data_IF_070872090590
#
_entry.id   IF_070872090590
#
_cell.length_a   1.000
_cell.length_b   1.000
_cell.length_c   1.000
_cell.angle_alpha   90.00
_cell.angle_beta   90.00
_cell.angle_gamma   90.00
#
_symmetry.space_group_name_H-M   'P 1'
#
loop_
_entity.id
_entity.type
_entity.pdbx_description
1 polymer ?
#
# COMPACT_ATOMS: atom_id res chain seq x y z
N UNK A 1 -27.28 -13.04 19.79
CA UNK A 1 -26.52 -13.51 18.56
C UNK A 1 -26.24 -12.42 17.17
N UNK A 2 -25.18 -11.87 17.11
CA UNK A 2 -25.12 -10.81 16.21
C UNK A 2 -25.14 -11.41 15.23
N UNK A 3 -25.51 -11.28 14.06
CA UNK A 3 -25.60 -12.11 12.70
C UNK A 3 -24.34 -12.16 12.44
N UNK A 4 -23.84 -13.13 11.79
CA UNK A 4 -22.27 -13.01 11.30
C UNK A 4 -22.02 -12.00 10.00
N UNK A 5 -21.93 -11.12 10.16
CA UNK A 5 -21.30 -10.57 9.36
C UNK A 5 -19.81 -10.92 8.56
N UNK A 6 -20.47 -10.91 6.69
CA UNK A 6 -19.48 -11.71 6.13
C UNK A 6 -18.04 -10.72 6.29
N UNK A 7 -17.39 -11.06 5.97
CA UNK A 7 -15.63 -9.77 6.25
C UNK A 7 -15.04 -10.20 4.91
N UNK A 8 -14.70 -9.18 4.65
CA UNK A 8 -13.58 -9.14 3.02
C UNK A 8 -12.67 -8.56 3.67
N UNK A 9 -11.31 -8.96 3.08
CA UNK A 9 -9.53 -8.36 3.17
C UNK A 9 -9.68 -8.00 1.93
N UNK A 10 -8.88 -6.69 1.64
CA UNK A 10 -8.33 -5.98 0.68
C UNK A 10 -6.90 -5.63 0.77
N UNK A 11 -6.05 -6.66 0.09
CA UNK A 11 -4.86 -6.23 -0.11
C UNK A 11 -4.80 -5.51 -1.40
N UNK A 12 -4.15 -4.24 -0.64
CA UNK A 12 -4.39 -2.96 -1.45
C UNK A 12 -2.53 -1.69 -1.42
N UNK A 13 -2.45 -1.40 -2.89
CA UNK A 13 -1.30 -0.03 -2.21
C UNK A 13 -2.06 0.97 -2.68
N UNK A 14 -1.18 2.28 -3.13
CA UNK A 14 -1.63 3.56 -3.44
C UNK A 14 -2.65 3.59 -4.22
N UNK A 15 -2.66 4.64 -5.32
CA UNK A 15 -3.49 5.87 -5.72
C UNK A 15 -4.27 4.48 -6.56
N UNK A 16 -3.76 3.43 -7.50
CA UNK A 16 -4.62 2.45 -8.40
C UNK A 16 -6.16 2.33 -7.85
N UNK A 17 -6.03 1.72 -6.42
CA UNK A 17 -6.49 1.00 -5.93
C UNK A 17 -8.19 1.71 -5.73
N UNK A 18 -7.48 2.97 -5.36
CA UNK A 18 -8.41 4.51 -5.03
C UNK A 18 -9.53 4.81 -6.28
N UNK A 19 -9.53 4.09 -7.11
CA UNK A 19 -10.87 3.93 -8.43
C UNK A 19 -11.93 2.95 -7.88
N UNK A 20 -11.38 1.86 -7.30
CA UNK A 20 -12.22 0.78 -6.68
C UNK A 20 -12.48 1.21 -5.42
N UNK A 21 -12.26 2.28 -4.96
CA UNK A 21 -13.28 2.11 -2.97
C UNK A 21 -14.48 1.89 -3.26
N UNK A 22 -15.38 3.05 -4.15
CA UNK A 22 -16.77 3.16 -4.21
C UNK A 22 -17.51 1.63 -4.54
N UNK A 23 -16.31 1.09 -5.08
CA UNK A 23 -17.12 0.00 -6.04
C UNK A 23 -17.17 -1.96 -4.45
N UNK A 24 -15.99 -1.61 -4.01
CA UNK A 24 -15.77 -2.23 -2.95
C UNK A 24 -16.85 -1.87 -1.59
N UNK A 25 -17.07 -0.70 -1.15
CA UNK A 25 -18.20 -0.27 -0.77
C UNK A 25 -19.00 -0.62 -1.15
N UNK A 26 -20.15 -0.27 -2.55
CA UNK A 26 -20.89 -0.85 -2.42
C UNK A 26 -21.45 -2.27 -2.92
N UNK A 27 -20.26 -3.61 -2.44
CA UNK A 27 -20.15 -5.07 -2.72
C UNK A 27 -20.23 -4.95 -1.20
N UNK A 28 -19.97 -4.47 -0.63
CA UNK A 28 -20.19 -5.14 1.14
C UNK A 28 -21.54 -4.37 1.52
N UNK A 29 -21.70 -3.13 1.08
CA UNK A 29 -23.70 -2.63 1.57
C UNK A 29 -24.32 -3.89 1.19
N UNK A 30 -24.15 -3.91 -0.18
CA UNK A 30 -25.23 -4.85 -0.69
C UNK A 30 -25.13 -6.41 -0.42
N UNK A 31 -24.14 -6.68 0.73
CA UNK A 31 -23.98 -7.99 0.72
C UNK A 31 -24.09 -8.08 2.67
N UNK A 32 -23.99 -6.69 2.83
CA UNK A 32 -23.93 -6.75 4.75
C UNK A 32 -22.70 -7.24 5.39
N UNK A 33 -21.53 -6.75 4.28
CA UNK A 33 -20.41 -7.32 4.64
C UNK A 33 -19.49 -6.42 5.54
N UNK A 34 -18.41 -6.63 6.29
CA UNK A 34 -17.28 -5.46 6.45
C UNK A 34 -15.85 -5.78 6.03
N UNK A 35 -15.64 -4.69 5.79
CA UNK A 35 -14.10 -4.95 5.26
C UNK A 35 -13.15 -4.16 5.72
N UNK A 36 -11.88 -4.90 5.27
CA UNK A 36 -10.64 -4.55 5.91
C UNK A 36 -9.77 -4.75 4.70
N UNK A 37 -9.16 -3.19 4.95
CA UNK A 37 -7.69 -3.25 3.82
C UNK A 37 -6.86 -3.37 4.68
N UNK A 38 -5.38 -4.16 4.03
CA UNK A 38 -4.44 -4.43 4.52
C UNK A 38 -3.21 -3.22 3.46
N UNK A 39 -2.31 -2.84 4.18
CA UNK A 39 -2.10 -1.41 3.34
C UNK A 39 -0.19 -1.82 3.99
N UNK A 40 0.23 -1.53 2.67
CA UNK A 40 2.30 -2.03 2.78
C UNK A 40 2.56 -0.31 3.49
N UNK A 41 3.21 -0.80 4.47
CA UNK A 41 4.09 0.77 5.09
C UNK A 41 5.77 0.64 4.64
N UNK A 42 6.22 0.03 3.02
CA UNK A 42 7.30 0.41 2.81
C UNK A 42 7.43 1.69 1.80
N UNK A 43 6.42 1.99 1.70
CA UNK A 43 6.93 3.39 0.44
C UNK A 43 8.16 3.98 1.22
N UNK A 44 8.59 4.35 0.48
CA UNK A 44 10.02 5.69 0.79
C UNK A 44 9.83 6.76 -0.32
N UNK A 45 8.60 6.84 -0.82
CA UNK A 45 8.95 8.11 -2.17
C UNK A 45 8.32 9.39 -1.95
N UNK A 46 8.14 10.33 -2.57
CA UNK A 46 7.09 11.74 -2.58
C UNK A 46 7.31 12.08 -1.79
N UNK A 47 6.10 12.90 -1.01
CA UNK A 47 5.77 13.46 0.16
C UNK A 47 5.85 12.84 1.56
N UNK A 48 6.20 11.41 1.20
CA UNK A 48 6.82 10.43 2.50
C UNK A 48 7.79 10.29 2.51
N UNK A 49 9.06 10.47 1.99
CA UNK A 49 10.25 10.73 1.63
C UNK A 49 11.03 11.36 2.45
N UNK A 50 10.16 13.09 2.58
CA UNK A 50 11.00 13.76 3.75
C UNK A 50 10.64 13.74 4.92
N UNK A 51 9.55 13.12 5.00
CA UNK A 51 8.87 12.44 6.72
C UNK A 51 9.56 11.66 7.16
N UNK A 52 10.23 10.65 6.48
CA UNK A 52 11.50 9.18 6.84
C UNK A 52 12.83 10.10 7.25
N UNK A 53 13.49 10.63 5.89
CA UNK A 53 14.55 11.21 5.60
C UNK A 53 14.78 11.64 7.70
N UNK A 54 13.65 13.03 8.17
CA UNK A 54 13.52 13.71 9.07
C UNK A 54 13.33 12.91 10.65
N UNK A 55 12.10 12.49 10.31
CA UNK A 55 11.77 10.88 11.59
C UNK A 55 11.91 10.11 11.55
N UNK A 56 12.68 9.03 10.66
CA UNK A 56 12.18 7.62 10.40
C UNK A 56 10.87 7.26 10.17
N UNK A 57 10.32 6.44 10.28
CA UNK A 57 9.39 5.58 10.26
C UNK A 57 8.73 4.59 8.76
N UNK A 58 7.36 4.14 9.30
CA UNK A 58 6.88 3.92 7.88
C UNK A 58 5.96 4.75 7.21
N UNK A 59 6.38 4.14 5.86
CA UNK A 59 5.87 4.67 4.58
C UNK A 59 3.81 4.81 4.83
N UNK A 60 3.75 6.10 5.00
CA UNK A 60 2.48 6.80 5.00
C UNK A 60 1.78 6.86 4.58
N UNK A 61 2.43 7.00 3.30
CA UNK A 61 1.51 7.80 1.78
C UNK A 61 0.18 7.22 1.24
N UNK A 62 0.24 5.69 1.49
CA UNK A 62 -0.86 4.64 0.86
C UNK A 62 -1.76 4.61 2.11
N UNK A 63 -1.42 4.44 3.36
CA UNK A 63 -2.58 4.55 4.59
C UNK A 63 -2.96 5.55 4.47
N UNK A 64 -2.46 6.99 4.38
CA UNK A 64 -3.10 8.09 4.37
C UNK A 64 -4.13 8.15 2.92
N UNK A 65 -3.59 7.83 2.04
CA UNK A 65 -4.27 7.96 1.12
C UNK A 65 -5.98 6.93 0.84
N UNK A 66 -5.96 5.77 1.33
CA UNK A 66 -6.87 5.00 1.58
C UNK A 66 -7.98 5.61 2.84
N UNK A 67 -7.17 6.07 3.65
CA UNK A 67 -8.45 6.31 5.10
C UNK A 67 -9.23 7.78 4.36
N UNK A 68 -8.18 8.94 3.75
CA UNK A 68 -8.98 9.98 3.11
C UNK A 68 -9.78 9.67 2.28
N UNK A 69 -9.73 8.80 1.28
CA UNK A 69 -10.72 8.45 0.32
C UNK A 69 -11.61 7.42 0.61
N UNK A 70 -11.87 7.59 1.86
CA UNK A 70 -13.02 6.28 2.83
C UNK A 70 -13.59 7.33 3.39
N UNK A 71 -13.54 8.85 4.12
CA UNK A 71 -14.01 10.13 4.75
C UNK A 71 -15.27 10.38 3.31
N UNK A 72 -16.45 10.19 4.18
CA UNK A 72 -17.76 10.41 4.13
C UNK A 72 -17.96 11.87 3.42
N UNK A 73 -19.24 11.87 2.21
CA UNK A 73 -19.03 13.25 1.63
C UNK A 73 -19.46 14.34 2.99
N UNK A 74 -20.31 13.76 4.04
CA UNK A 74 -20.48 14.19 5.13
C UNK A 74 -19.52 15.19 5.77
N UNK A 75 -18.54 14.77 5.39
CA UNK A 75 -16.90 15.33 5.91
C UNK A 75 -15.96 15.73 4.98
N UNK A 76 -16.80 16.35 4.43
CA UNK A 76 -16.01 16.95 2.61
C UNK A 76 -14.91 18.06 3.29
N UNK A 77 -14.98 18.86 4.10
CA UNK A 77 -14.67 19.95 4.92
C UNK A 77 -12.74 19.08 5.38
N UNK A 78 -13.00 18.20 6.23
CA UNK A 78 -11.70 17.16 6.36
C UNK A 78 -11.11 16.45 5.50
N UNK A 79 -11.81 16.10 4.63
CA UNK A 79 -11.57 15.26 2.79
C UNK A 79 -10.72 16.16 2.51
N UNK A 80 -11.04 17.41 2.27
CA UNK A 80 -10.46 18.71 1.60
C UNK A 80 -9.03 19.19 2.38
N UNK A 81 -9.26 19.29 3.94
CA UNK A 81 -7.71 19.32 4.33
C UNK A 81 -6.77 18.83 3.89
N UNK A 82 -7.15 17.23 4.15
CA UNK A 82 -6.07 15.90 4.39
C UNK A 82 -5.87 15.53 2.99
N UNK A 83 -6.79 15.77 2.32
CA UNK A 83 -6.21 16.23 0.53
C UNK A 83 -5.48 16.85 -0.14
N UNK A 84 -5.19 18.28 0.76
CA UNK A 84 -4.73 19.43 0.62
C UNK A 84 -2.97 19.02 0.34
N UNK A 85 -1.98 19.77 -0.97
CA UNK A 85 -0.83 19.64 -0.57
C UNK A 85 -0.24 20.90 -1.03
N UNK A 86 0.92 21.30 -0.30
CA UNK A 86 1.24 22.38 0.08
C UNK A 86 2.24 23.11 -1.52
N UNK A 87 2.53 24.14 -1.50
CA UNK A 87 2.95 24.48 -2.79
C UNK A 87 4.21 24.07 -3.56
N UNK A 88 4.77 23.67 -4.71
CA UNK A 88 5.43 23.35 -5.31
C UNK A 88 7.17 24.26 -4.77
N UNK A 89 6.49 25.58 -4.77
CA UNK A 89 7.70 26.70 -3.96
C UNK A 89 7.76 26.43 -2.49
N UNK A 90 9.50 26.44 -2.22
CA UNK A 90 9.53 26.25 -0.93
C UNK A 90 9.27 27.32 -0.36
N UNK A 91 9.28 28.69 -0.18
CA UNK A 91 8.80 29.80 0.71
C UNK A 91 7.20 29.89 0.45
N UNK A 92 6.62 29.80 -0.26
CA UNK A 92 5.14 29.35 -0.29
C UNK A 92 4.42 28.24 0.58
N UNK A 93 5.18 27.13 0.36
CA UNK A 93 4.73 26.19 1.24
C UNK A 93 5.26 26.45 2.73
N UNK A 94 6.03 26.70 3.46
CA UNK A 94 6.40 27.23 4.62
C UNK A 94 5.75 28.43 4.82
N UNK A 95 5.49 29.27 4.15
CA UNK A 95 4.46 30.08 4.65
C UNK A 95 2.87 30.06 5.17
N UNK A 96 2.56 28.95 4.11
CA UNK A 96 0.96 28.63 3.67
C UNK A 96 1.10 27.55 5.10
N UNK A 97 2.17 26.57 5.73
CA UNK A 97 2.29 25.92 6.34
C UNK A 97 1.93 26.87 7.81
N UNK A 98 2.53 27.72 8.01
CA UNK A 98 2.50 28.72 9.33
C UNK A 98 1.41 29.24 9.36
N UNK A 99 0.52 29.44 7.80
CA UNK A 99 -1.23 29.62 8.29
C UNK A 99 -1.48 28.33 8.59
N UNK A 100 -1.29 27.08 8.72
CA UNK A 100 -1.70 26.32 9.29
C UNK A 100 -1.79 26.16 11.00
N UNK A 101 -0.24 26.43 11.21
CA UNK A 101 -0.39 26.73 12.48
C UNK A 101 -0.99 27.94 13.66
N UNK A 102 -1.20 28.50 12.97
CA UNK A 102 -1.38 29.90 13.57
C UNK A 102 -3.37 29.54 13.29
N UNK A 103 -3.56 28.72 12.69
CA UNK A 103 -5.13 28.44 12.43
C UNK A 103 -6.00 29.79 11.42
N UNK A 104 -4.85 30.34 10.53
CA UNK A 104 -5.78 31.84 9.40
C UNK A 104 -5.46 30.83 8.20
N UNK A 105 -5.40 29.65 8.19
CA UNK A 105 -6.09 29.28 7.15
C UNK A 105 -7.00 28.76 6.10
N UNK A 106 -7.44 29.08 4.62
CA UNK A 106 -8.63 28.86 4.41
C UNK A 106 -9.19 27.34 4.52
N UNK A 107 -8.29 26.79 4.58
CA UNK A 107 -8.61 25.35 5.06
C UNK A 107 -9.52 24.57 6.49
N UNK A 108 -8.91 25.87 7.30
CA UNK A 108 -10.50 25.40 8.54
C UNK A 108 -11.48 26.71 8.74
N UNK A 109 -12.08 27.13 7.41
CA UNK A 109 -13.65 27.81 7.17
C UNK A 109 -14.37 26.68 7.57
N UNK A 110 -14.24 25.90 7.34
CA UNK A 110 -15.72 24.93 7.27
C UNK A 110 -15.50 23.39 8.05
N UNK A 111 -14.42 23.67 8.55
CA UNK A 111 -13.88 22.34 9.81
C UNK A 111 -14.38 22.89 11.31
N UNK A 112 -15.00 21.99 11.86
CA UNK A 112 -15.73 22.30 13.08
C UNK A 112 -14.18 22.39 14.31
N UNK A 113 -14.90 23.70 14.76
CA UNK A 113 -13.51 23.93 15.76
C UNK A 113 -13.05 22.80 16.56
N UNK A 114 -13.43 21.58 17.28
CA UNK A 114 -12.69 21.33 18.02
C UNK A 114 -11.71 20.21 17.20
N UNK A 115 -11.95 20.08 16.12
CA UNK A 115 -11.03 19.21 14.76
C UNK A 115 -10.49 20.13 14.33
N UNK A 116 -10.37 21.07 14.02
CA UNK A 116 -9.30 22.39 13.46
C UNK A 116 -8.43 22.77 14.81
N UNK A 117 -9.03 22.69 16.22
CA UNK A 117 -7.84 22.84 17.41
C UNK A 117 -7.25 21.38 17.39
N UNK A 118 -7.78 20.48 17.23
CA UNK A 118 -6.76 19.00 17.65
C UNK A 118 -6.21 18.94 15.77
N UNK A 119 -5.92 19.13 14.98
CA UNK A 119 -4.84 19.47 13.70
C UNK A 119 -4.13 20.26 13.74
N UNK A 120 -4.83 21.41 14.83
CA UNK A 120 -3.59 22.24 15.25
C UNK A 120 -2.58 21.96 15.90
N UNK A 121 -3.62 21.36 16.97
CA UNK A 121 -2.48 20.93 17.82
C UNK A 121 -1.22 19.89 17.31
N UNK A 122 -1.83 18.39 16.50
CA UNK A 122 -0.82 17.66 16.04
C UNK A 122 -0.06 18.44 14.81
N UNK A 123 -0.06 19.47 13.92
CA UNK A 123 0.74 20.33 13.26
C UNK A 123 1.95 20.65 14.03
N UNK A 124 1.36 21.76 15.03
CA UNK A 124 2.01 22.33 16.22
C UNK A 124 3.48 21.51 16.61
N UNK A 125 2.89 19.92 17.30
CA UNK A 125 3.80 19.39 17.89
C UNK A 125 4.50 18.82 16.72
N UNK A 126 4.15 18.54 15.43
CA UNK A 126 5.33 17.92 14.58
C UNK A 126 6.06 19.21 14.14
N UNK A 127 5.63 20.41 14.19
CA UNK A 127 6.66 21.72 13.63
C UNK A 127 7.81 21.62 15.08
N UNK A 128 7.34 21.57 16.11
CA UNK A 128 8.34 21.66 17.19
C UNK A 128 9.43 20.53 16.99
N UNK A 129 8.64 19.11 16.97
CA UNK A 129 9.65 17.88 16.65
C UNK A 129 10.37 18.42 15.37
N UNK A 130 9.97 19.00 13.95
CA UNK A 130 10.64 19.57 12.66
C UNK A 130 12.19 20.37 13.75
N UNK A 131 11.64 21.46 14.60
CA UNK A 131 12.56 22.41 14.86
C UNK A 131 13.41 21.89 15.56
N UNK A 132 13.53 20.73 16.80
CA UNK A 132 14.62 19.95 17.36
C UNK A 132 15.66 19.36 16.41
N UNK A 133 15.30 18.90 15.11
CA UNK A 133 16.04 18.32 13.97
C UNK A 133 16.77 19.32 13.26
N UNK A 134 16.21 20.65 12.97
CA UNK A 134 16.69 21.39 12.04
C UNK A 134 18.26 22.04 12.71
N UNK A 135 19.33 21.58 11.69
CA UNK A 135 20.39 22.25 11.18
C UNK A 135 20.55 23.01 10.36
N UNK A 136 19.90 24.25 9.73
CA UNK A 136 20.69 25.15 9.21
C UNK A 136 22.33 25.50 8.86
N UNK A 137 22.79 25.54 8.04
CA UNK A 137 22.06 25.02 6.32
C UNK A 137 22.25 23.71 6.27
N UNK A 138 22.72 22.85 6.74
CA UNK A 138 23.06 21.55 6.67
C UNK A 138 21.95 20.75 6.54
N UNK A 139 20.88 20.67 7.29
CA UNK A 139 19.64 19.58 7.50
C UNK A 139 18.46 20.34 7.84
N UNK A 140 17.46 21.13 6.47
CA UNK A 140 16.48 21.95 6.96
C UNK A 140 15.16 21.25 6.51
N UNK A 141 14.00 21.35 6.73
CA UNK A 141 12.80 20.23 6.45
C UNK A 141 12.11 21.18 5.31
N UNK A 142 11.98 20.17 4.54
CA UNK A 142 11.44 21.06 2.80
C UNK A 142 9.52 20.44 2.93
N UNK A 143 9.05 21.44 3.38
CA UNK A 143 7.93 21.67 3.14
C UNK A 143 7.42 21.54 1.79
N UNK A 144 8.17 21.68 0.43
CA UNK A 144 7.27 21.64 -0.48
C UNK A 144 6.58 20.33 -1.15
N UNK A 145 5.69 20.56 -1.97
CA UNK A 145 4.27 19.17 -2.20
C UNK A 145 3.99 18.26 -1.22
N UNK A 146 4.40 19.09 0.00
CA UNK A 146 4.18 18.26 1.29
C UNK A 146 2.35 17.97 1.60
N UNK A 147 2.08 16.65 1.82
CA UNK A 147 0.61 16.70 1.57
C UNK A 147 0.30 16.54 3.61
N UNK A 148 -0.97 17.83 3.37
CA UNK A 148 -1.76 17.79 5.65
C UNK A 148 -2.14 16.64 5.81
N UNK A 149 -2.39 15.71 5.43
CA UNK A 149 -2.41 14.02 5.72
C UNK A 149 -1.43 13.81 6.12
N UNK A 150 -0.55 13.60 6.05
CA UNK A 150 0.73 13.33 5.87
C UNK A 150 1.81 13.39 6.97
N UNK A 151 1.85 14.85 6.98
CA UNK A 151 1.96 15.52 7.95
C UNK A 151 1.12 14.96 9.35
N UNK A 152 0.09 15.50 9.51
CA UNK A 152 -0.79 15.25 10.48
C UNK A 152 -0.46 13.85 10.79
N UNK A 153 -0.80 12.80 9.68
CA UNK A 153 -0.31 11.42 10.35
C UNK A 153 1.13 11.21 11.30
N UNK A 154 1.74 11.42 10.64
CA UNK A 154 3.50 11.89 11.62
C UNK A 154 3.51 12.52 12.66
N UNK A 155 3.08 13.45 12.92
CA UNK A 155 2.59 14.23 13.98
C UNK A 155 1.77 13.10 15.04
N UNK A 156 0.81 13.10 14.99
CA UNK A 156 0.06 12.21 15.37
C UNK A 156 1.03 10.84 15.77
N UNK A 157 1.46 10.14 15.31
CA UNK A 157 2.43 9.32 15.19
C UNK A 157 3.22 9.73 16.18
N UNK A 158 4.27 10.85 16.61
CA UNK A 158 5.41 11.31 17.03
C UNK A 158 4.80 11.40 18.65
N UNK A 159 3.38 11.98 18.69
CA UNK A 159 2.31 12.55 19.83
C UNK A 159 1.97 11.63 20.53
N UNK A 160 1.77 10.40 19.69
CA UNK A 160 1.12 9.02 20.68
C UNK A 160 2.08 8.29 21.14
N UNK A 161 3.78 8.03 20.16
CA UNK A 161 4.16 6.96 20.11
C UNK A 161 3.91 5.72 19.24
N UNK A 162 2.74 6.07 18.69
CA UNK A 162 1.95 4.47 17.91
C UNK A 162 1.46 5.06 16.57
N UNK A 163 1.69 4.29 15.65
CA UNK A 163 1.09 4.47 14.18
C UNK A 163 -0.01 4.26 14.07
N UNK A 164 -0.48 3.02 14.95
CA UNK A 164 -1.99 2.59 14.95
C UNK A 164 -2.80 3.35 15.57
N UNK A 165 -2.63 4.46 16.83
CA UNK A 165 -3.40 5.54 17.47
C UNK A 165 -3.36 6.69 16.55
N UNK A 166 -2.20 6.67 15.24
CA UNK A 166 -2.09 8.13 14.48
C UNK A 166 -3.53 7.72 13.42
N UNK A 167 -3.07 6.25 12.74
CA UNK A 167 -4.67 6.04 11.99
C UNK A 167 -5.96 5.91 12.16
N UNK A 168 -6.13 5.55 13.29
CA UNK A 168 -7.58 5.64 14.42
C UNK A 168 -7.73 7.31 14.49
N UNK A 169 -6.56 8.12 14.81
CA UNK A 169 -7.43 9.65 14.60
C UNK A 169 -7.92 10.18 13.87
N UNK A 170 -7.21 9.82 12.42
CA UNK A 170 -7.53 10.36 11.46
C UNK A 170 -8.68 9.59 10.79
N UNK A 171 -8.88 8.58 11.36
CA UNK A 171 -10.81 7.78 10.53
C UNK A 171 -11.51 8.89 11.51
N UNK A 172 -11.50 9.09 12.58
CA UNK A 172 -12.62 9.17 13.61
C UNK A 172 -13.16 10.68 13.71
N UNK A 173 -11.22 11.31 13.11
CA UNK A 173 -11.70 12.69 12.79
C UNK A 173 -12.36 13.01 11.02
N UNK A 174 -11.99 12.05 10.14
CA UNK A 174 -12.75 12.22 9.03
C UNK A 174 -13.91 11.14 8.92
N UNK A 175 -14.77 10.90 10.26
CA UNK A 175 -16.03 10.06 10.30
C UNK A 175 -16.05 9.06 9.69
N UNK A 176 -14.91 8.25 9.21
CA UNK A 176 -14.78 6.60 8.71
C UNK A 176 -15.49 5.78 9.81
N UNK A 177 -16.70 4.75 9.21
CA UNK A 177 -17.19 3.91 10.12
C UNK A 177 -16.61 2.42 10.24
N UNK A 178 -15.52 2.86 11.50
CA UNK A 178 -14.58 1.42 11.62
C UNK A 178 -15.56 0.20 11.76
N UNK A 179 -16.80 -0.03 12.47
CA UNK A 179 -17.72 -0.67 12.70
C UNK A 179 -18.07 -1.45 11.25
N UNK A 180 -18.18 -1.11 9.85
CA UNK A 180 -17.59 -1.05 8.49
C UNK A 180 -16.58 -1.58 7.77
N UNK A 181 -16.32 -0.72 8.10
CA UNK A 181 -14.27 -0.49 6.79
C UNK A 181 -13.62 -0.20 8.10
N UNK A 182 -12.24 -1.40 7.75
CA UNK A 182 -11.06 -0.66 8.86
C UNK A 182 -9.89 -0.54 7.37
N UNK A 183 -8.94 0.51 7.81
CA UNK A 183 -7.35 0.11 7.21
C UNK A 183 -6.27 -0.10 8.61
N UNK A 184 -5.82 -1.32 7.73
CA UNK A 184 -4.91 -1.72 9.02
C UNK A 184 -3.62 -1.41 8.28
N UNK A 185 -2.64 -1.25 8.81
CA UNK A 185 -0.86 -1.26 8.08
C UNK A 185 -0.73 -2.41 8.53
N UNK A 186 0.03 -3.39 7.08
CA UNK A 186 0.49 -4.54 7.64
C UNK A 186 1.39 -4.92 8.14
N UNK A 187 2.12 -4.40 8.77
CA UNK A 187 3.48 -3.61 9.81
C UNK A 187 2.85 -3.17 10.99
N UNK A 188 3.00 -3.10 12.09
CA UNK A 188 2.60 -2.15 13.22
C UNK A 188 4.22 -1.88 13.48
N UNK A 189 4.65 -0.98 13.46
CA UNK A 189 5.68 -0.59 13.43
C UNK A 189 5.63 1.42 13.08
N UNK A 190 6.72 1.84 14.49
CA UNK A 190 7.29 3.22 14.40
C UNK A 190 8.34 3.23 13.49
N UNK A 191 9.19 2.46 12.41
CA UNK A 191 10.20 2.13 12.29
C UNK A 191 9.53 2.03 10.79
N UNK A 192 11.33 2.33 10.05
CA UNK A 192 11.43 2.34 8.70
C UNK A 192 11.58 0.40 8.43
N UNK A 193 10.79 0.54 7.30
CA UNK A 193 10.40 -1.56 6.70
C UNK A 193 11.42 -0.76 5.78
N UNK A 194 11.69 -1.50 5.16
CA UNK A 194 12.49 -1.19 3.71
C UNK A 194 12.58 -2.64 2.88
N UNK A 195 12.33 -2.35 1.37
CA UNK A 195 11.97 -4.03 0.83
C UNK A 195 13.34 -3.69 -0.19
N UNK A 196 13.76 -4.91 -0.69
CA UNK A 196 14.62 -5.02 -1.90
C UNK A 196 14.12 -5.80 -2.84
N UNK A 197 14.19 -5.89 -4.29
CA UNK A 197 14.17 -6.81 -5.21
C UNK A 197 15.24 -7.36 -5.66
N UNK A 198 15.45 -8.94 -5.78
CA UNK A 198 16.17 -9.70 -6.49
C UNK A 198 15.67 -9.79 -8.13
N UNK A 199 16.67 -9.19 -8.82
CA UNK A 199 16.18 -9.63 -10.75
C UNK A 199 17.32 -10.75 -10.92
N UNK A 200 16.37 -11.01 -12.13
CA UNK A 200 16.65 -12.75 -12.52
C UNK A 200 17.95 -12.71 -13.10
N UNK A 201 18.43 -11.18 -13.66
CA UNK A 201 20.22 -11.41 -14.26
C UNK A 201 21.12 -11.44 -12.91
N UNK A 202 20.40 -11.44 -11.64
CA UNK A 202 21.41 -11.60 -10.40
C UNK A 202 21.51 -10.16 -9.58
N UNK A 203 21.16 -9.29 -10.11
CA UNK A 203 20.99 -7.87 -9.43
C UNK A 203 20.00 -7.63 -8.29
N UNK A 204 20.44 -6.10 -7.52
CA UNK A 204 19.48 -6.36 -6.29
C UNK A 204 19.45 -5.02 -6.50
N UNK A 205 17.78 -4.19 -6.15
CA UNK A 205 17.35 -3.02 -6.10
C UNK A 205 16.83 -3.04 -4.84
N UNK A 206 17.04 -2.07 -4.40
CA UNK A 206 17.21 -1.86 -2.72
C UNK A 206 16.02 -0.41 -2.89
N UNK A 207 15.00 -0.14 -1.82
CA UNK A 207 14.16 1.07 -1.83
C UNK A 207 13.01 0.69 -2.34
N UNK A 208 12.00 0.95 -1.97
CA UNK A 208 10.55 0.44 -3.12
C UNK A 208 10.99 1.97 -3.85
N UNK A 209 10.82 3.00 -3.78
CA UNK A 209 10.98 4.25 -4.92
C UNK A 209 11.78 3.89 -6.48
N UNK A 210 13.09 3.18 -5.93
CA UNK A 210 13.89 2.79 -7.06
C UNK A 210 13.62 1.14 -8.02
N UNK A 211 12.59 0.14 -7.01
CA UNK A 211 11.84 -0.80 -7.56
C UNK A 211 10.49 -0.29 -8.49
N UNK A 212 9.64 0.56 -8.41
CA UNK A 212 8.92 1.24 -8.67
C UNK A 212 8.75 2.27 -9.87
N UNK A 213 9.83 3.25 -9.35
CA UNK A 213 10.14 4.71 -10.42
C UNK A 213 11.73 4.77 -10.46
N UNK A 214 12.06 5.14 -11.66
CA UNK A 214 13.39 5.35 -11.86
C UNK A 214 13.88 7.00 -11.11
N UNK A 215 14.32 6.39 -9.85
CA UNK A 215 15.18 7.48 -9.65
C UNK A 215 16.91 7.42 -10.26
N UNK A 216 17.73 8.33 -10.22
CA UNK A 216 19.27 7.88 -10.99
C UNK A 216 19.61 7.12 -9.54
N UNK A 217 20.34 5.68 -10.10
CA UNK A 217 21.00 5.01 -9.41
C UNK A 217 22.15 5.66 -8.53
N UNK A 218 21.19 5.42 -6.48
CA UNK A 218 21.87 5.16 -5.87
C UNK A 218 22.58 3.96 -5.41
N UNK A 219 23.49 3.70 -6.34
CA UNK A 219 24.01 2.12 -6.61
C UNK A 219 25.30 2.38 -5.00
N UNK A 220 24.49 1.15 -4.38
CA UNK A 220 25.60 1.19 -3.38
C UNK A 220 26.82 0.56 -4.15
N UNK A 221 27.60 1.75 -4.24
CA UNK A 221 28.83 1.53 -5.27
C UNK A 221 30.05 1.39 -3.87
N UNK A 222 30.55 -0.25 -4.04
CA UNK A 222 31.90 -0.92 -3.30
C UNK A 222 32.68 -0.41 -3.76
N UNK A 223 32.77 0.22 -4.63
CA UNK A 223 34.18 1.73 -4.96
C UNK A 223 34.10 2.92 -4.41
N UNK A 224 35.05 3.35 -3.31
CA UNK A 224 35.48 4.79 -3.54
C UNK A 224 36.17 4.82 -4.07
N UNK A 225 35.91 5.23 -5.72
CA UNK A 225 37.08 6.26 -6.27
C UNK A 225 36.96 7.57 -5.87
N UNK A 226 38.35 8.13 -5.36
CA UNK A 226 38.38 9.20 -5.18
C UNK A 226 37.82 10.45 -6.62
N UNK A 227 37.47 10.75 -6.32
CA UNK A 227 37.54 12.39 -6.93
C UNK A 227 35.93 13.05 -6.58
N UNK A 228 36.70 14.30 -6.14
CA UNK A 228 36.26 15.67 -5.24
C UNK A 228 35.01 15.30 -4.08
N UNK A 229 36.64 15.50 -2.71
CA UNK A 229 36.40 15.59 -1.74
C UNK A 229 35.49 16.61 -0.33
N UNK A 230 34.94 17.07 -1.62
CA UNK A 230 34.51 18.51 -0.62
C UNK A 230 32.81 19.21 -1.29
N UNK A 231 32.15 18.29 -2.01
CA UNK A 231 30.82 18.43 -2.08
C UNK A 231 29.87 17.32 -1.79
N UNK A 232 30.46 16.07 -1.42
CA UNK A 232 29.69 14.59 -0.88
C UNK A 232 29.88 14.22 0.40
N UNK A 233 30.26 15.68 1.21
CA UNK A 233 30.33 15.05 2.72
C UNK A 233 29.69 16.15 3.93
N UNK A 234 28.90 16.54 3.64
CA UNK A 234 27.82 17.34 4.09
C UNK A 234 26.75 16.79 5.18
N UNK A 235 26.15 15.82 4.38
CA UNK A 235 25.13 15.09 5.38
C UNK A 235 25.91 13.82 6.53
N UNK A 236 27.42 13.34 6.04
CA UNK A 236 27.14 11.96 6.12
C UNK A 236 28.13 12.53 8.03
N UNK A 237 29.04 13.00 7.55
CA UNK A 237 30.09 13.32 8.66
C UNK A 237 29.40 14.64 10.31
N UNK A 238 28.39 14.96 10.03
CA UNK A 238 27.34 15.04 11.35
C UNK A 238 26.59 14.31 11.74
N UNK A 239 27.27 14.15 13.44
CA UNK A 239 26.92 12.79 14.64
C UNK A 239 25.51 12.90 14.81
N UNK A 240 24.76 14.37 14.54
CA UNK A 240 23.58 14.49 15.09
C UNK A 240 22.44 14.41 14.17
N UNK A 241 22.95 14.87 12.72
CA UNK A 241 21.92 15.07 11.69
C UNK A 241 21.05 13.71 11.11
N UNK A 242 21.70 12.85 11.33
CA UNK A 242 21.33 11.17 10.93
C UNK A 242 20.19 10.10 11.90
N UNK A 243 19.08 9.93 11.79
CA UNK A 243 18.94 8.70 12.95
C UNK A 243 19.62 7.67 12.63
N UNK A 244 20.13 7.01 14.35
CA UNK A 244 20.94 5.74 14.00
C UNK A 244 20.46 4.63 12.93
N UNK A 245 21.02 3.98 12.11
CA UNK A 245 20.36 2.79 11.28
C UNK A 245 19.81 3.06 10.61
N UNK A 246 20.04 4.70 10.30
CA UNK A 246 19.39 4.94 8.63
C UNK A 246 19.94 4.05 6.69
N UNK A 247 19.47 3.91 5.92
CA UNK A 247 20.11 3.46 4.82
C UNK A 247 20.73 4.64 4.31
N UNK A 248 22.04 4.80 3.81
CA UNK A 248 22.39 5.88 2.63
C UNK A 248 21.87 6.64 1.51
N UNK A 249 21.40 5.89 1.05
CA UNK A 249 19.71 5.70 -0.03
C UNK A 249 18.69 6.37 0.43
N UNK A 250 18.56 6.65 1.84
CA UNK A 250 17.12 7.16 1.85
C UNK A 250 17.63 8.67 3.10
N UNK A 251 19.01 9.16 2.62
CA UNK A 251 19.32 10.05 3.43
C UNK A 251 19.24 11.75 2.42
N UNK A 252 18.95 10.96 1.56
CA UNK A 252 18.58 12.18 -0.16
C UNK A 252 16.92 12.29 0.40
N UNK A 253 16.29 13.89 -0.39
CA UNK A 253 14.91 13.25 -0.65
C UNK A 253 14.31 13.09 -1.71
N UNK A 254 13.23 12.14 -2.05
CA UNK A 254 13.05 11.65 -3.09
C UNK A 254 11.47 12.42 -3.05
N UNK A 255 11.89 13.86 -3.14
CA UNK A 255 10.41 14.52 -3.39
C UNK A 255 9.73 14.53 -4.74
N UNK A 256 10.57 14.96 -6.00
CA UNK A 256 10.04 15.02 -7.04
C UNK A 256 10.04 13.91 -7.89
N UNK A 257 8.44 13.51 -8.48
CA UNK A 257 8.58 11.89 -9.06
C UNK A 257 7.44 12.48 -10.23
N UNK A 258 7.75 11.88 -11.35
CA UNK A 258 7.33 11.84 -12.27
C UNK A 258 7.20 10.16 -12.54
N UNK A 259 5.70 10.21 -12.99
CA UNK A 259 4.96 8.61 -13.56
C UNK A 259 5.46 8.55 -14.97
N UNK A 260 5.81 9.66 -15.91
CA UNK A 260 5.82 9.49 -17.14
C UNK A 260 6.77 9.35 -18.41
N UNK A 261 7.89 8.62 -17.34
CA UNK A 261 9.42 7.98 -17.95
C UNK A 261 9.71 6.36 -16.96
N UNK A 262 8.66 5.47 -17.29
CA UNK A 262 8.66 4.26 -16.84
C UNK A 262 10.00 3.31 -17.74
N UNK A 263 11.29 3.60 -17.42
CA UNK A 263 11.85 2.63 -18.23
C UNK A 263 12.29 1.48 -17.64
N UNK A 264 11.73 0.45 -18.95
CA UNK A 264 11.77 -1.22 -17.68
C UNK A 264 12.93 -1.29 -17.02
N UNK A 265 12.70 -2.37 -16.04
CA UNK A 265 13.80 -2.81 -15.63
C UNK A 265 14.77 -3.36 -16.32
N UNK A 266 16.12 -3.89 -15.82
CA UNK A 266 17.09 -4.67 -16.81
C UNK A 266 16.34 -5.90 -16.83
N UNK A 267 15.96 -6.71 -15.82
CA UNK A 267 15.52 -8.30 -15.24
C UNK A 267 14.59 -8.28 -15.10
N UNK A 268 13.37 -9.23 -15.28
CA UNK A 268 12.02 -9.48 -14.76
C UNK A 268 12.47 -9.64 -12.52
N UNK A 269 11.50 -8.88 -12.17
CA UNK A 269 11.88 -9.50 -10.47
C UNK A 269 11.81 -10.80 -9.76
N UNK A 270 12.37 -11.66 -9.55
CA UNK A 270 12.17 -13.05 -9.13
C UNK A 270 11.68 -12.78 -7.15
N UNK A 271 12.32 -12.12 -6.97
CA UNK A 271 12.04 -12.55 -5.48
C UNK A 271 11.75 -10.42 -4.67
N UNK A 272 11.28 -10.85 -3.61
CA UNK A 272 11.04 -9.53 -3.00
C UNK A 272 11.35 -10.18 -1.20
N UNK A 273 12.13 -9.31 -0.73
CA UNK A 273 12.11 -9.13 1.06
C UNK A 273 12.45 -7.91 1.42
N UNK A 274 12.25 -8.43 2.72
CA UNK A 274 12.16 -7.08 3.65
C UNK A 274 13.83 -7.45 3.94
N UNK A 275 14.10 -5.89 4.22
CA UNK A 275 15.92 -5.58 4.94
C UNK A 275 15.88 -4.59 6.06
N UNK A 276 16.38 -5.03 7.40
CA UNK A 276 16.74 -4.12 8.10
C UNK A 276 17.78 -3.42 7.41
N UNK A 277 18.04 -2.07 8.67
CA UNK A 277 18.82 -0.73 8.14
C UNK A 277 20.00 -0.49 7.94
N UNK A 278 20.74 -2.16 8.04
CA UNK A 278 21.88 -2.69 7.79
C UNK A 278 21.99 -3.41 6.24
N UNK A 279 20.60 -3.51 5.89
CA UNK A 279 20.88 -4.37 4.69
C UNK A 279 20.61 -6.14 4.19
N UNK A 280 20.12 -6.21 5.63
CA UNK A 280 20.40 -7.92 6.04
C UNK A 280 18.90 -7.84 5.66
N UNK A 281 18.46 -9.36 5.26
CA UNK A 281 16.96 -9.85 4.80
C UNK A 281 17.00 -9.97 6.35
N UNK A 282 15.35 -9.72 6.58
CA UNK A 282 14.40 -9.94 7.82
C UNK A 282 13.19 -10.23 7.11
N UNK A 283 12.28 -11.13 7.82
CA UNK A 283 11.58 -11.82 7.90
C UNK A 283 9.78 -11.04 9.04
N UNK A 284 9.60 -9.56 8.70
CA UNK A 284 8.98 -9.52 10.35
C UNK A 284 7.24 -9.87 10.10
N UNK A 285 6.93 -9.92 11.42
CA UNK A 285 5.51 -10.15 11.45
C UNK A 285 4.67 -9.15 10.83
N UNK A 286 3.43 -9.97 10.53
CA UNK A 286 2.42 -8.86 9.97
C UNK A 286 1.66 -8.48 11.47
N UNK A 287 1.28 -7.57 11.19
CA UNK A 287 -0.17 -6.84 12.39
C UNK A 287 -1.08 -8.05 12.85
N UNK A 288 -1.23 -8.65 13.61
CA UNK A 288 -1.95 -9.35 14.32
C UNK A 288 -3.59 -9.25 13.84
N UNK A 289 -3.50 -7.88 13.42
CA UNK A 289 -5.30 -7.76 13.20
C UNK A 289 -5.65 -8.46 12.18
N UNK A 290 -4.33 -8.22 10.61
CA UNK A 290 -4.60 -8.83 9.96
C UNK A 290 -4.12 -9.82 9.61
N UNK A 291 -4.07 -10.64 10.30
CA UNK A 291 -4.23 -12.19 10.46
C UNK A 291 -5.31 -12.66 10.97
N UNK A 292 -5.81 -11.78 12.33
CA UNK A 292 -7.41 -11.85 12.50
C UNK A 292 -7.97 -11.70 11.74
N UNK A 293 -8.00 -10.83 11.07
CA UNK A 293 -9.03 -10.48 10.21
C UNK A 293 -8.79 -11.50 8.51
N UNK A 294 -8.03 -12.21 8.29
CA UNK A 294 -7.77 -13.00 7.25
C UNK A 294 -8.45 -14.37 7.60
N UNK A 295 -8.67 -14.71 9.23
CA UNK A 295 -8.74 -15.76 9.68
C UNK A 295 -10.35 -16.15 9.49
N UNK A 296 -10.76 -14.48 9.65
CA UNK A 296 -12.32 -14.68 9.82
C UNK A 296 -13.33 -14.03 8.23
N UNK A 297 -12.41 -14.21 7.23
CA UNK A 297 -12.67 -13.46 5.96
C UNK A 297 -13.58 -14.61 5.01
N UNK A 298 -14.33 -14.58 4.40
CA UNK A 298 -15.28 -15.19 3.66
C UNK A 298 -14.23 -14.85 2.13
N UNK A 299 -13.99 -13.77 1.86
CA UNK A 299 -13.15 -13.11 0.71
C UNK A 299 -12.50 -12.14 1.07
N UNK A 300 -10.73 -12.58 0.46
CA UNK A 300 -9.64 -12.20 -0.11
C UNK A 300 -9.87 -11.14 -1.35
N UNK A 301 -8.97 -10.28 -1.70
CA UNK A 301 -8.92 -9.39 -2.50
C UNK A 301 -7.83 -8.85 -2.80
N UNK A 302 -7.15 -9.15 -3.82
CA UNK A 302 -6.12 -8.37 -4.23
C UNK A 302 -6.01 -7.70 -5.25
N UNK A 303 -6.21 -6.33 -4.82
CA UNK A 303 -6.63 -5.23 -5.62
C UNK A 303 -5.83 -4.70 -6.71
N UNK A 304 -6.12 -3.71 -8.06
CA UNK A 304 -4.94 -3.36 -8.46
C UNK A 304 -3.91 -2.32 -7.80
N UNK A 305 -2.85 -2.90 -8.16
CA UNK A 305 -1.49 -2.03 -8.08
C UNK A 305 -0.15 -2.55 -8.61
N UNK A 306 0.33 -2.05 -8.32
CA UNK A 306 2.01 -2.73 -8.41
C UNK A 306 2.14 -3.97 -8.03
N UNK A 307 2.66 -4.65 -8.72
CA UNK A 307 2.69 -6.20 -7.99
C UNK A 307 3.53 -6.47 -6.60
N UNK A 308 5.16 -6.07 -6.95
CA UNK A 308 5.74 -6.09 -6.25
C UNK A 308 6.03 -5.49 -5.37
N UNK A 309 5.74 -4.23 -5.19
CA UNK A 309 5.75 -2.61 -4.61
C UNK A 309 4.31 -2.32 -3.94
N UNK A 310 3.26 -3.19 -3.91
CA UNK A 310 1.88 -2.45 -3.26
C UNK A 310 1.45 -4.27 -2.36
N UNK A 311 1.36 -5.33 -3.21
CA UNK A 311 0.86 -6.59 -3.09
C UNK A 311 1.68 -7.34 -2.25
N UNK A 312 2.35 -7.98 -3.53
CA UNK A 312 3.84 -9.22 -2.34
C UNK A 312 4.69 -8.36 -1.26
N UNK A 313 4.86 -7.20 -0.49
CA UNK A 313 5.10 -6.79 0.56
C UNK A 313 4.07 -7.02 1.61
N UNK A 314 3.02 -6.82 1.43
CA UNK A 314 2.47 -7.74 2.64
C UNK A 314 1.97 -9.40 2.46
N UNK A 315 2.18 -10.12 1.68
CA UNK A 315 2.01 -11.51 1.69
C UNK A 315 3.26 -11.92 2.08
N UNK A 316 4.20 -11.76 1.91
CA UNK A 316 5.70 -12.31 2.50
C UNK A 316 6.04 -12.01 3.88
N UNK A 317 4.93 -11.47 4.47
CA UNK A 317 5.06 -11.70 6.11
C UNK A 317 4.48 -12.60 6.56
N UNK A 318 5.45 -12.95 7.72
CA UNK A 318 5.56 -14.18 8.42
C UNK A 318 3.71 -14.87 8.80
N UNK A 319 3.65 -15.80 8.34
CA UNK A 319 2.20 -16.72 8.77
C UNK A 319 1.29 -16.42 7.75
N UNK A 320 1.35 -14.77 7.30
CA UNK A 320 0.27 -14.29 6.20
C UNK A 320 -0.34 -15.40 4.58
N UNK A 321 0.60 -16.25 4.33
CA UNK A 321 0.47 -17.10 3.09
C UNK A 321 -0.01 -18.45 3.93
N UNK A 322 0.58 -18.41 5.16
CA UNK A 322 -0.36 -19.88 5.75
C UNK A 322 -1.91 -19.55 6.38
N UNK A 323 -2.53 -18.18 6.89
CA UNK A 323 -3.73 -17.48 7.21
C UNK A 323 -4.65 -17.71 5.66
N UNK A 324 -3.98 -17.43 4.72
CA UNK A 324 -4.48 -17.47 3.09
C UNK A 324 -4.54 -18.86 2.79
N UNK A 325 -3.58 -19.96 2.71
CA UNK A 325 -3.61 -21.02 2.69
C UNK A 325 -4.69 -22.16 3.33
N UNK A 326 -4.97 -21.96 4.55
CA UNK A 326 -5.41 -23.11 5.35
C UNK A 326 -6.57 -23.54 4.90
N UNK A 327 -7.13 -24.79 5.18
CA UNK A 327 -7.99 -24.65 4.96
C UNK A 327 -9.21 -24.60 6.53
N UNK A 328 -10.11 -24.07 5.62
CA UNK A 328 -10.69 -22.98 6.84
C UNK A 328 -10.58 -21.53 6.46
N UNK A 329 -9.18 -21.06 5.70
CA UNK A 329 -9.09 -20.02 5.37
C UNK A 329 -10.01 -19.15 4.62
N UNK A 330 -10.25 -18.04 3.82
CA UNK A 330 -10.95 -17.18 2.89
C UNK A 330 -11.23 -18.11 1.79
N UNK A 331 -12.32 -17.94 1.67
CA UNK A 331 -13.47 -18.98 0.61
C UNK A 331 -12.69 -18.37 -0.91
N UNK A 332 -13.07 -17.02 -0.69
CA UNK A 332 -12.94 -16.48 -2.23
C UNK A 332 -11.38 -15.94 -1.88
N UNK A 333 -10.34 -15.94 -3.24
CA UNK A 333 -9.36 -15.38 -3.31
C UNK A 333 -8.99 -15.27 -4.51
N UNK A 334 -9.71 -13.67 -4.78
CA UNK A 334 -9.93 -13.12 -6.06
C UNK A 334 -8.72 -11.89 -6.16
N UNK A 335 -7.85 -11.81 -7.67
CA UNK A 335 -6.91 -11.23 -8.33
C UNK A 335 -7.75 -10.35 -8.94
N UNK A 336 -7.96 -9.32 -9.14
CA UNK A 336 -7.99 -7.98 -9.92
C UNK A 336 -6.90 -7.99 -10.86
N UNK A 337 -6.98 -8.25 -11.74
CA UNK A 337 -5.51 -8.09 -12.57
C UNK A 337 -5.72 -6.57 -12.88
N UNK A 338 -4.27 -6.28 -13.13
CA UNK A 338 -3.86 -4.81 -13.96
C UNK A 338 -4.25 -4.79 -14.97
N UNK A 339 -5.08 -3.33 -15.22
CA UNK A 339 -5.19 -2.92 -16.53
C UNK A 339 -3.98 -2.32 -17.81
N UNK A 340 -3.10 -2.65 -16.91
CA UNK A 340 -2.00 -2.67 -17.91
C UNK A 340 -0.58 -2.70 -17.22
N UNK A 341 0.43 -3.00 -18.20
CA UNK A 341 1.94 -3.67 -17.05
C UNK A 341 2.44 -2.25 -16.99
N UNK A 342 3.47 -2.45 -15.70
CA UNK A 342 4.14 -1.25 -15.22
C UNK A 342 5.51 -1.95 -15.40
N UNK A 343 6.30 -0.99 -15.17
CA UNK A 343 7.85 -0.77 -14.85
C UNK A 343 8.41 -2.38 -14.31
N UNK A 344 7.41 -2.74 -13.44
CA UNK A 344 8.05 -3.84 -12.29
C UNK A 344 7.26 -5.28 -13.25
N UNK A 345 6.73 -5.12 -14.33
CA UNK A 345 5.79 -6.30 -14.47
C UNK A 345 5.51 -6.53 -15.77
N UNK A 346 7.07 -5.69 -16.53
CA UNK A 346 7.40 -6.05 -17.85
C UNK A 346 7.42 -7.28 -18.93
N UNK A 347 6.43 -7.30 -19.70
CA UNK A 347 6.16 -8.82 -20.33
C UNK A 347 5.29 -9.74 -19.59
N UNK A 348 4.51 -9.43 -18.17
CA UNK A 348 4.00 -10.52 -17.26
C UNK A 348 2.76 -11.02 -18.33
N UNK A 349 2.59 -12.55 -17.81
CA UNK A 349 0.81 -12.88 -18.48
C UNK A 349 -0.09 -13.35 -16.86
N UNK A 350 -0.95 -13.15 -16.37
CA UNK A 350 -1.57 -13.90 -15.67
C UNK A 350 -1.20 -14.54 -14.93
N UNK A 351 -0.52 -15.64 -15.31
CA UNK A 351 -0.13 -16.47 -14.86
C UNK A 351 1.49 -16.20 -14.18
N UNK A 352 1.97 -15.17 -14.53
CA UNK A 352 3.02 -14.96 -13.96
C UNK A 352 2.56 -13.77 -12.12
N UNK A 353 1.55 -13.28 -12.64
CA UNK A 353 1.12 -12.82 -11.32
C UNK A 353 0.71 -13.69 -10.59
N UNK A 354 0.14 -14.79 -10.71
CA UNK A 354 -0.37 -15.34 -9.50
C UNK A 354 0.56 -16.35 -8.96
N UNK A 355 1.88 -16.66 -10.12
CA UNK A 355 3.00 -17.72 -10.04
C UNK A 355 3.77 -16.76 -8.67
N UNK A 356 3.71 -15.05 -8.76
CA UNK A 356 4.17 -14.51 -7.62
C UNK A 356 3.72 -14.15 -6.26
N UNK A 357 1.91 -14.06 -6.49
CA UNK A 357 1.41 -14.53 -5.13
C UNK A 357 1.75 -15.57 -4.65
N UNK A 358 1.89 -16.40 -5.20
CA UNK A 358 1.82 -17.90 -4.67
C UNK A 358 3.02 -18.15 -4.19
N UNK A 359 3.72 -17.87 -4.62
CA UNK A 359 5.26 -17.60 -4.24
C UNK A 359 5.70 -16.71 -3.00
N UNK A 360 5.22 -15.45 -2.98
CA UNK A 360 5.30 -14.50 -1.81
C UNK A 360 4.57 -15.49 -0.70
N UNK A 361 3.36 -16.06 -0.83
CA UNK A 361 2.52 -16.71 -0.03
C UNK A 361 3.43 -17.96 0.03
N UNK A 362 3.80 -18.64 -0.17
CA UNK A 362 4.91 -20.09 0.22
C UNK A 362 6.11 -19.52 1.17
N UNK A 363 6.90 -18.61 0.70
CA UNK A 363 7.82 -17.66 1.48
C UNK A 363 7.25 -17.11 2.54
N UNK A 364 6.57 -16.29 2.57
CA UNK A 364 5.83 -16.55 4.39
C UNK A 364 5.14 -17.90 5.03
N UNK A 365 5.14 -18.81 4.47
CA UNK A 365 5.30 -19.94 5.21
C UNK A 365 6.91 -20.69 5.57
N UNK A 366 7.99 -19.69 5.62
CA UNK A 366 9.46 -20.31 5.99
C UNK A 366 9.71 -20.56 4.41
N UNK A 367 9.41 -21.24 3.43
CA UNK A 367 9.98 -22.10 2.45
C UNK A 367 10.63 -20.93 0.99
N UNK A 368 12.06 -21.95 0.90
CA UNK A 368 12.73 -20.98 0.17
C UNK A 368 12.39 -21.86 -1.23
N UNK A 369 12.75 -20.71 -2.42
CA UNK A 369 12.91 -21.25 -3.86
C UNK A 369 14.18 -20.78 -4.39
N UNK A 370 14.72 -21.44 -4.90
CA UNK A 370 16.20 -21.87 -5.56
C UNK A 370 16.19 -21.00 -6.71
N UNK A 371 17.43 -20.31 -7.32
CA UNK A 371 17.01 -19.72 -8.63
C UNK A 371 16.73 -20.87 -9.54
N UNK A 372 15.96 -20.00 -10.40
CA UNK A 372 14.70 -21.17 -11.58
C UNK A 372 13.97 -21.80 -10.69
N UNK A 373 13.65 -21.62 -9.97
CA UNK A 373 12.52 -22.88 -9.17
C UNK A 373 11.48 -21.50 -9.03
N UNK A 374 10.12 -22.07 -8.94
CA UNK A 374 8.92 -21.55 -9.09
C UNK A 374 8.17 -22.73 -8.35
N UNK A 375 6.73 -21.78 -8.30
CA UNK A 375 5.85 -22.85 -7.34
C UNK A 375 4.97 -23.52 -8.20
N UNK A 376 4.88 -24.91 -8.05
CA UNK A 376 4.12 -25.98 -8.45
C UNK A 376 2.47 -25.45 -8.62
N UNK A 377 2.51 -25.52 -10.13
CA UNK A 377 1.13 -25.04 -10.31
C UNK A 377 -0.35 -25.50 -9.50
N UNK A 378 -0.04 -26.74 -9.31
CA UNK A 378 -1.26 -26.68 -8.23
C UNK A 378 -1.31 -26.01 -6.91
N UNK A 379 -0.04 -25.92 -6.72
CA UNK A 379 -0.33 -24.60 -5.27
C UNK A 379 -1.16 -23.45 -5.63
N UNK A 380 -0.92 -23.36 -6.67
CA UNK A 380 -2.18 -21.46 -7.39
C UNK A 380 -3.46 -21.41 -6.36
N UNK A 381 -4.19 -22.99 -6.69
CA UNK A 381 -5.47 -22.69 -5.97
C UNK A 381 -5.50 -22.27 -4.54
N UNK A 382 -4.44 -22.63 -3.58
CA UNK A 382 -4.59 -22.20 -2.55
C UNK A 382 -3.96 -21.00 -2.20
N UNK A 383 -3.92 -20.04 -2.66
CA UNK A 383 -3.64 -18.33 -2.82
C UNK A 383 -4.47 -17.96 -3.96
N UNK A 384 -4.77 -17.97 -5.27
CA UNK A 384 -5.99 -17.45 -5.98
C UNK A 384 -6.78 -18.58 -6.14
N UNK A 385 -7.82 -18.12 -6.20
CA UNK A 385 -9.20 -19.14 -6.48
C UNK A 385 -10.02 -17.84 -8.36
N UNK A 386 -9.67 -17.20 -7.79
CA UNK A 386 -10.37 -16.62 -9.27
C UNK A 386 -9.75 -15.52 -9.13
N UNK A 387 -9.75 -15.20 -10.79
CA UNK A 387 -8.77 -13.92 -11.69
C UNK A 387 -9.99 -12.97 -12.24
N UNK A 388 -10.34 -11.49 -11.81
CA UNK A 388 -10.81 -11.00 -12.78
C UNK A 388 -9.75 -10.00 -13.68
N UNK A 389 -10.26 -10.04 -14.60
CA UNK A 389 -9.33 -9.56 -16.00
C UNK A 389 -10.07 -8.27 -16.70
N UNK A 390 -9.11 -7.64 -17.72
CA UNK A 390 -9.68 -7.34 -18.57
C UNK A 390 -9.05 -7.52 -20.10
N UNK A 391 -9.54 -7.68 -21.04
CA UNK A 391 -9.14 -7.81 -22.09
C UNK A 391 -8.59 -6.35 -22.97
N UNK A 392 -7.51 -6.26 -23.70
CA UNK A 392 -6.58 -5.20 -24.43
C UNK A 392 -5.24 -5.30 -24.70
N UNK A 393 -4.81 -4.24 -25.55
CA UNK A 393 -3.42 -3.47 -25.51
C UNK A 393 -2.59 -3.19 -24.53
N UNK A 394 -1.45 -3.81 -23.91
CA UNK A 394 -1.06 -3.37 -22.79
C UNK A 394 -1.51 -4.25 -21.78
N UNK A 395 -2.41 -4.96 -21.37
CA UNK A 395 -3.26 -5.65 -20.60
C UNK A 395 -2.34 -7.20 -20.51
N UNK A 396 -2.07 -7.62 -19.31
CA UNK A 396 -1.30 -8.88 -19.14
C UNK A 396 -2.02 -10.33 -20.00
N UNK A 397 -1.38 -10.95 -20.36
CA UNK A 397 -2.11 -12.15 -21.74
C UNK A 397 -3.02 -12.97 -20.36
N UNK A 398 -4.04 -13.51 -20.86
CA UNK A 398 -5.13 -14.55 -19.95
C UNK A 398 -5.18 -15.42 -20.62
N UNK A 399 -4.72 -16.99 -20.21
CA UNK A 399 -4.87 -18.07 -20.73
C UNK A 399 -5.62 -18.75 -19.91
N UNK A 400 -7.09 -18.89 -20.07
CA UNK A 400 -8.04 -19.33 -19.47
C UNK A 400 -8.12 -20.58 -19.37
N UNK A 401 -7.57 -21.74 -20.26
CA UNK A 401 -7.56 -22.92 -20.59
C UNK A 401 -6.85 -23.48 -19.37
N UNK A 402 -5.90 -22.95 -19.35
CA UNK A 402 -4.51 -23.30 -18.71
C UNK A 402 -4.97 -22.59 -17.25
N UNK A 403 -5.07 -21.71 -16.55
CA UNK A 403 -5.79 -21.42 -15.32
C UNK A 403 -6.73 -22.50 -14.74
N UNK A 404 -7.77 -22.38 -15.45
CA UNK A 404 -8.84 -23.36 -15.31
C UNK A 404 -8.07 -24.67 -14.84
N UNK A 405 -7.34 -25.92 -15.34
CA UNK A 405 -6.72 -26.74 -15.27
C UNK A 405 -6.04 -26.52 -13.69
N UNK A 406 -5.85 -26.21 -13.21
CA UNK A 406 -5.03 -25.09 -11.72
C UNK A 406 -6.13 -24.78 -10.84
N UNK A 407 -7.31 -24.89 -11.28
CA UNK A 407 -8.53 -24.58 -10.02
C UNK A 407 -8.59 -22.81 -10.19
N UNK A 408 -8.26 -22.18 -11.02
CA UNK A 408 -8.72 -20.67 -10.66
C UNK A 408 -9.39 -20.06 -11.97
N UNK A 409 -10.81 -20.02 -11.46
CA UNK A 409 -11.74 -19.68 -12.58
C UNK A 409 -11.87 -17.96 -13.04
N UNK A 410 -11.75 -17.91 -13.93
CA UNK A 410 -11.48 -16.53 -15.02
C UNK A 410 -12.87 -16.13 -15.17
N UNK A 411 -13.27 -14.64 -15.00
CA UNK A 411 -13.87 -13.72 -14.99
C UNK A 411 -13.69 -12.78 -15.95
N UNK A 412 -14.04 -12.75 -17.06
CA UNK A 412 -13.25 -11.46 -18.13
C UNK A 412 -14.60 -10.39 -18.29
N UNK A 413 -13.99 -9.44 -17.70
CA UNK A 413 -14.63 -8.01 -17.66
C UNK A 413 -14.33 -6.93 -19.26
N UNK A 414 -15.19 -6.41 -19.55
CA UNK A 414 -14.85 -5.22 -20.27
C UNK A 414 -14.58 -3.84 -19.77
N UNK A 415 -13.58 -3.58 -20.01
CA UNK A 415 -12.93 -2.11 -19.96
C UNK A 415 -12.81 -0.74 -20.37
N UNK A 416 -12.98 0.57 -19.50
CA UNK A 416 -13.03 1.34 -20.39
C UNK A 416 -11.72 1.87 -20.86
N UNK A 417 -10.82 2.82 -21.58
CA UNK A 417 -9.64 2.96 -22.16
C UNK A 417 -9.33 4.70 -21.27
N UNK A 418 -8.49 4.86 -20.34
CA UNK A 418 -8.56 5.94 -19.98
C UNK A 418 -7.82 7.04 -21.04
N UNK A 419 -7.75 8.33 -20.65
CA UNK A 419 -6.63 9.42 -21.26
C UNK A 419 -5.27 9.01 -21.32
N UNK A 420 -5.00 8.13 -20.50
CA UNK A 420 -3.15 7.62 -20.38
C UNK A 420 -3.11 6.58 -21.54
N UNK A 421 -4.18 6.16 -21.93
CA UNK A 421 -4.22 4.86 -22.47
C UNK A 421 -4.39 3.54 -22.14
N UNK A 422 -4.38 3.77 -20.76
CA UNK A 422 -4.45 2.29 -19.73
C UNK A 422 -6.00 1.95 -19.68
N UNK A 423 -6.03 0.52 -19.41
CA UNK A 423 -7.12 0.34 -19.50
C UNK A 423 -8.09 0.17 -17.89
N UNK A 424 -9.15 0.38 -17.74
CA UNK A 424 -9.74 0.64 -16.81
C UNK A 424 -11.03 0.17 -16.43
N UNK A 425 -11.25 -0.81 -14.88
CA UNK A 425 -12.64 -1.62 -14.98
C UNK A 425 -13.47 -0.75 -14.79
N UNK A 426 -14.71 -1.00 -15.33
CA UNK A 426 -16.36 -0.34 -15.28
C UNK A 426 -16.51 -0.53 -13.84
N UNK A 427 -16.77 0.05 -12.92
CA UNK A 427 -17.20 -0.44 -11.50
C UNK A 427 -18.21 -1.35 -11.39
N UNK A 428 -19.26 -0.60 -11.91
CA UNK A 428 -20.86 -1.25 -11.89
C UNK A 428 -20.48 -2.72 -12.13
N UNK A 429 -20.00 -3.14 -13.63
CA UNK A 429 -19.26 -4.28 -14.07
C UNK A 429 -18.89 -4.86 -13.33
N UNK A 430 -17.48 -4.32 -12.32
CA UNK A 430 -16.51 -5.11 -11.74
C UNK A 430 -17.33 -5.25 -9.97
N UNK A 431 -18.32 -4.58 -9.80
CA UNK A 431 -19.20 -4.57 -8.31
C UNK A 431 -20.15 -5.83 -8.75
N UNK A 432 -20.71 -6.31 -9.88
CA UNK A 432 -21.69 -7.33 -10.21
C UNK A 432 -20.59 -8.53 -9.70
N UNK A 433 -19.61 -8.30 -10.68
CA UNK A 433 -18.52 -10.10 -10.56
C UNK A 433 -17.89 -10.12 -9.16
N UNK A 434 -17.47 -9.10 -8.59
CA UNK A 434 -17.16 -9.44 -7.26
C UNK A 434 -18.36 -9.63 -6.07
N UNK A 435 -19.58 -9.41 -6.58
CA UNK A 435 -21.05 -9.65 -5.61
C UNK A 435 -21.36 -10.58 -6.00
N UNK A 436 -21.33 -11.34 -7.08
CA UNK A 436 -21.76 -12.79 -7.75
C UNK A 436 -20.69 -13.57 -7.15
N UNK A 437 -19.18 -13.78 -7.27
CA UNK A 437 -18.31 -14.46 -6.62
C UNK A 437 -18.81 -14.74 -5.06
N UNK A 438 -18.38 -13.47 -4.34
CA UNK A 438 -18.85 -13.70 -2.67
C UNK A 438 -20.17 -13.84 -2.45
N UNK A 439 -21.24 -13.71 -3.25
CA UNK A 439 -22.59 -14.13 -3.28
C UNK A 439 -22.84 -15.64 -3.09
N UNK A 440 -22.21 -16.58 -3.56
CA UNK A 440 -22.17 -17.96 -4.07
C UNK A 440 -22.37 -18.66 -2.50
N UNK A 441 -23.07 -19.00 -2.17
CA UNK A 441 -23.71 -20.07 -1.36
C UNK A 441 -23.06 -21.21 -1.46
N UNK A 442 -22.79 -22.72 -0.78
CA UNK A 442 -21.86 -23.96 -0.98
C UNK A 442 -23.47 -24.61 -1.78
N UNK A 443 -23.07 -25.11 -2.90
CA UNK A 443 -24.18 -26.45 -3.59
C UNK A 443 -24.68 -27.45 -2.40
N UNK A 444 -24.39 -27.28 -1.04
CA UNK A 444 -24.26 -27.87 -0.01
C UNK A 444 -25.57 -27.82 1.20
N UNK A 445 -25.86 -26.40 0.91
CA UNK A 445 -27.21 -26.12 1.89
C UNK A 445 -28.81 -25.98 0.97
N UNK A 446 -28.66 -27.24 0.65
CA UNK A 446 -30.31 -27.74 0.18
C UNK A 446 -30.94 -27.66 1.53
N UNK A 447 -31.74 -25.63 1.30
CA UNK A 447 -32.82 -25.53 2.42
C UNK A 447 -33.50 -27.11 2.32
N UNK A 448 -33.56 -27.33 4.06
CA UNK A 448 -34.42 -28.26 4.74
C UNK A 448 -35.87 -27.65 4.88
N UNK A 449 -36.42 -27.44 3.67
CA UNK A 449 -37.49 -27.53 3.57
C UNK A 449 -38.26 -28.54 4.43
N UNK A 450 -39.16 -28.17 5.49
CA UNK A 450 -39.77 -28.61 6.34
C UNK A 450 -41.30 -29.22 5.35
N UNK A 451 -41.22 -30.02 4.93
CA UNK A 451 -42.67 -30.88 5.04
C UNK A 451 -42.93 -31.20 5.95
N UNK A 452 -44.12 -30.69 6.79
CA UNK A 452 -44.83 -31.52 7.76
C UNK A 452 -45.85 -32.06 6.38
N UNK A 453 -45.59 -33.41 6.73
CA UNK A 453 -46.87 -34.56 6.02
C UNK A 453 -46.75 -35.14 7.99
N UNK A 454 -48.42 -35.25 7.84
CA UNK A 454 -49.01 -36.11 8.83
C UNK A 454 -49.30 -35.41 9.80
#
# INVERSE_FOLDING_TARGET
MAANSRKVVVFSGGSAANSLVDVFNEVIEKNNCALTYVIPISDNGGSSSELIRVFGGPGIGDVRSRLVRLIPQTHVHILNLFNHRLPPSSDLAASEFLTLLTGTSHLYHSVPTPQAMLIRSILSHLHLEILKRNRPPTSTFNFQSASIGNLFLTGARLFSGSFESAIYLLAIMGGVDESKTAVLPAIISNFSHHISAGLADGSVITGQNAISHPSEPTALNSNIDHANPLADLNDATIEDANLPGSLPTLRQPNIHFSKGSEEPLPARIQRLWYINPYGQEMRPSPNPKVLEAINVAEGLIYSIGSLYTSIVPSLILQGVGAAIARSGGPRFKILILNGSLDRETGGFSASDFIAAIARAGEESRGITFNQGEDVEKEIWARYVTHLIHLEGEGVPRVDKEELGKWGVECVRLYGRKAEDGTARYDGRALGQALGAILGRREKGEKSRRNTLEG
#
